data_IF_908320603049
#
_entry.id   IF_908320603049
#
_cell.length_a   1.000
_cell.length_b   1.000
_cell.length_c   1.000
_cell.angle_alpha   90.00
_cell.angle_beta   90.00
_cell.angle_gamma   90.00
#
_symmetry.space_group_name_H-M   'P 1'
#
loop_
_entity.id
_entity.type
_entity.pdbx_description
1 polymer ?
#
# COMPACT_ATOMS: atom_id res chain seq x y z
N UNK A 1 29.25 8.76 -15.23
CA UNK A 1 28.48 9.07 -14.02
C UNK A 1 28.40 9.99 -12.94
N UNK A 2 27.21 10.90 -13.14
CA UNK A 2 27.34 12.12 -11.96
C UNK A 2 27.45 11.70 -10.63
N UNK A 3 28.46 11.14 -9.76
CA UNK A 3 28.22 11.15 -8.50
C UNK A 3 27.36 12.18 -7.91
N UNK A 4 26.49 12.53 -7.21
CA UNK A 4 26.24 13.29 -6.25
C UNK A 4 26.60 12.93 -4.19
N UNK A 5 27.22 13.97 -4.02
CA UNK A 5 27.59 13.70 -2.58
C UNK A 5 26.29 14.43 -1.70
N UNK A 6 27.31 15.55 -0.77
CA UNK A 6 26.42 15.57 0.15
C UNK A 6 25.47 17.12 -0.44
N UNK A 7 23.74 17.43 0.19
CA UNK A 7 23.49 18.29 -0.12
C UNK A 7 23.40 19.77 0.59
N UNK A 8 23.77 20.62 -0.23
CA UNK A 8 23.57 21.94 -0.05
C UNK A 8 22.09 22.66 0.38
N UNK A 9 22.18 23.60 1.57
CA UNK A 9 20.87 23.35 1.90
C UNK A 9 21.34 25.26 2.73
N UNK A 10 20.23 25.39 3.48
CA UNK A 10 19.99 26.38 4.61
C UNK A 10 21.05 26.45 5.90
N UNK A 11 21.56 24.93 5.67
CA UNK A 11 22.48 25.06 7.08
C UNK A 11 23.47 23.98 6.76
N UNK A 12 24.59 23.87 7.78
CA UNK A 12 25.51 22.97 7.14
C UNK A 12 25.30 21.26 7.21
N UNK A 13 23.97 21.12 7.84
CA UNK A 13 23.31 19.59 8.45
C UNK A 13 22.51 19.54 7.11
N UNK A 14 21.90 20.33 6.96
CA UNK A 14 21.11 20.01 5.37
C UNK A 14 21.34 18.71 4.78
N UNK A 15 20.52 18.07 4.58
CA UNK A 15 20.35 16.73 3.78
C UNK A 15 19.44 16.52 2.29
N UNK A 16 19.84 15.26 1.58
CA UNK A 16 18.51 14.92 0.46
C UNK A 16 18.03 14.20 1.09
N UNK A 17 16.61 15.02 1.11
CA UNK A 17 15.52 13.69 1.14
C UNK A 17 14.51 14.34 0.52
N UNK A 18 12.98 13.31 0.60
CA UNK A 18 12.03 13.31 0.29
C UNK A 18 11.32 15.27 -0.09
N UNK A 19 12.18 15.56 0.93
CA UNK A 19 11.35 17.56 1.46
C UNK A 19 12.64 18.34 0.52
N UNK A 20 13.33 17.69 -0.49
CA UNK A 20 14.28 18.43 -1.25
C UNK A 20 13.24 18.60 -2.17
N UNK A 21 12.19 17.67 -2.74
CA UNK A 21 11.81 18.17 -4.13
C UNK A 21 10.99 19.50 -3.94
N UNK A 22 10.00 19.23 -3.01
CA UNK A 22 9.13 20.72 -2.69
C UNK A 22 10.15 22.12 -2.03
N UNK A 23 11.21 21.31 -1.31
CA UNK A 23 12.18 23.02 -1.96
C UNK A 23 13.18 23.41 -2.81
N UNK A 24 13.34 22.39 -3.49
CA UNK A 24 13.88 23.16 -5.01
C UNK A 24 12.90 23.58 -5.68
N UNK A 25 11.68 23.05 -5.29
CA UNK A 25 10.37 23.65 -6.60
C UNK A 25 10.56 25.25 -5.85
N UNK A 26 10.42 25.10 -4.45
CA UNK A 26 10.21 26.97 -4.22
C UNK A 26 11.29 27.34 -4.18
N UNK A 27 12.78 27.30 -4.59
CA UNK A 27 13.57 27.57 -4.83
C UNK A 27 14.07 28.14 -6.53
N UNK A 28 13.70 27.10 -6.99
CA UNK A 28 13.63 27.72 -8.33
C UNK A 28 12.44 28.07 -9.04
N UNK A 29 11.35 28.28 -8.67
CA UNK A 29 10.52 29.23 -9.25
C UNK A 29 10.26 30.34 -7.92
N UNK A 30 11.14 30.56 -6.91
CA UNK A 30 11.66 31.74 -6.42
C UNK A 30 10.01 31.84 -5.58
N UNK A 31 9.35 31.10 -5.05
CA UNK A 31 7.94 31.18 -4.42
C UNK A 31 8.11 31.75 -3.17
N UNK A 32 7.26 32.93 -3.34
CA UNK A 32 7.03 33.70 -2.06
C UNK A 32 5.83 33.35 -0.92
N UNK A 33 5.56 31.87 -1.19
CA UNK A 33 5.04 31.52 0.15
C UNK A 33 5.72 30.87 1.46
N UNK A 34 5.19 31.06 2.48
CA UNK A 34 5.92 30.16 3.53
C UNK A 34 6.41 28.33 2.85
N UNK A 35 7.38 28.12 4.12
CA UNK A 35 7.47 26.75 4.09
C UNK A 35 6.47 25.60 4.72
N UNK A 36 5.83 24.42 4.00
CA UNK A 36 4.83 23.56 3.88
C UNK A 36 5.21 23.36 5.77
N UNK A 37 6.40 22.97 5.91
CA UNK A 37 6.89 22.80 7.52
C UNK A 37 8.12 22.95 8.07
N UNK A 38 8.71 22.61 8.65
CA UNK A 38 10.01 22.70 9.14
C UNK A 38 11.38 21.93 8.74
N UNK A 39 10.65 20.35 7.46
CA UNK A 39 11.39 19.53 6.75
C UNK A 39 12.03 20.14 5.47
N UNK A 40 11.11 20.48 4.52
CA UNK A 40 11.23 20.99 3.72
C UNK A 40 11.98 22.74 3.73
N UNK A 41 11.50 23.37 5.53
CA UNK A 41 12.36 24.84 5.42
C UNK A 41 13.79 24.19 5.49
N UNK A 42 14.55 23.00 6.04
CA UNK A 42 15.68 22.65 6.08
C UNK A 42 16.24 21.95 5.33
N UNK A 43 15.91 21.02 4.32
CA UNK A 43 15.99 20.27 3.45
C UNK A 43 17.37 20.95 2.23
N UNK A 44 18.13 20.11 1.81
CA UNK A 44 19.01 20.79 0.84
C UNK A 44 18.05 20.78 -0.65
N UNK A 45 18.86 21.39 -1.28
CA UNK A 45 17.94 21.60 -2.65
C UNK A 45 18.77 21.10 -3.98
N UNK A 46 18.30 20.60 -5.40
CA UNK A 46 18.79 20.18 -6.28
C UNK A 46 19.27 20.94 -7.09
N UNK A 47 18.65 22.53 -7.44
CA UNK A 47 19.03 23.16 -8.60
C UNK A 47 20.50 23.49 -8.64
N UNK A 48 21.26 23.71 -8.27
CA UNK A 48 22.75 23.63 -8.50
C UNK A 48 22.67 22.59 -9.98
N UNK A 49 22.33 21.40 -9.71
CA UNK A 49 22.41 20.30 -10.53
C UNK A 49 22.04 20.22 -12.05
N UNK A 50 20.90 21.10 -11.66
CA UNK A 50 20.66 21.22 -13.53
C UNK A 50 21.13 22.34 -14.60
N UNK A 51 22.58 22.68 -13.56
CA UNK A 51 23.82 23.67 -14.15
C UNK A 51 24.91 23.34 -14.69
N UNK A 52 24.99 22.01 -13.96
CA UNK A 52 26.05 20.94 -14.23
C UNK A 52 26.60 20.84 -15.99
N UNK A 53 25.77 20.88 -16.99
CA UNK A 53 25.49 21.15 -18.09
C UNK A 53 25.09 21.45 -18.60
N UNK A 54 26.02 22.33 -20.22
CA UNK A 54 24.97 23.17 -21.05
C UNK A 54 23.86 22.50 -21.40
N UNK A 55 23.68 21.19 -21.67
CA UNK A 55 22.81 20.24 -22.69
C UNK A 55 22.54 19.54 -22.08
N UNK A 56 21.25 19.12 -22.17
CA UNK A 56 20.67 17.81 -21.11
C UNK A 56 21.52 16.21 -21.98
N UNK A 57 21.49 15.10 -20.62
CA UNK A 57 21.74 13.80 -21.65
C UNK A 57 20.69 13.31 -22.03
N UNK A 58 21.28 12.80 -23.42
CA UNK A 58 20.05 11.69 -24.49
C UNK A 58 20.65 10.29 -24.43
N UNK A 59 21.70 9.95 -23.28
CA UNK A 59 21.59 8.57 -23.53
C UNK A 59 21.53 8.06 -21.99
N UNK A 60 19.70 8.14 -21.87
CA UNK A 60 18.77 7.79 -20.81
C UNK A 60 18.17 6.73 -21.57
N UNK A 61 18.61 5.24 -20.81
CA UNK A 61 17.75 4.42 -21.02
C UNK A 61 16.32 3.98 -21.03
N UNK A 62 15.95 4.41 -22.37
CA UNK A 62 14.43 4.14 -22.38
C UNK A 62 13.60 2.77 -22.30
N UNK A 63 14.62 1.30 -22.22
CA UNK A 63 13.69 0.70 -21.75
C UNK A 63 14.65 0.02 -20.87
N UNK A 64 14.24 -0.69 -19.45
CA UNK A 64 14.96 -1.82 -18.45
C UNK A 64 15.40 -3.24 -19.18
N UNK A 65 17.59 -3.38 -18.71
CA UNK A 65 17.54 -4.51 -19.46
C UNK A 65 16.38 -5.36 -18.80
N UNK A 66 16.27 -6.63 -19.63
CA UNK A 66 15.50 -7.56 -19.08
C UNK A 66 16.93 -8.68 -17.71
N UNK A 67 15.65 -8.38 -16.71
CA UNK A 67 16.26 -8.64 -15.42
C UNK A 67 15.73 -10.31 -15.17
N UNK A 68 16.86 -11.13 -15.07
CA UNK A 68 17.08 -12.61 -14.75
C UNK A 68 16.10 -12.26 -13.18
N UNK A 69 15.94 -13.65 -13.43
CA UNK A 69 15.03 -13.75 -12.15
C UNK A 69 16.19 -14.10 -11.12
N UNK A 70 16.08 -13.53 -9.81
CA UNK A 70 16.92 -13.84 -8.62
C UNK A 70 16.67 -14.76 -8.02
N UNK A 71 15.56 -15.39 -8.07
CA UNK A 71 15.47 -16.71 -7.41
C UNK A 71 15.47 -17.73 -8.50
N UNK A 72 16.37 -18.69 -7.88
CA UNK A 72 16.78 -20.01 -8.55
C UNK A 72 15.66 -20.87 -8.77
N UNK A 73 14.66 -20.73 -7.99
CA UNK A 73 13.51 -21.29 -7.84
C UNK A 73 12.06 -20.73 -8.11
N UNK A 74 10.61 -21.54 -8.53
CA UNK A 74 9.18 -20.67 -8.08
C UNK A 74 9.21 -20.63 -6.55
N UNK A 75 7.98 -19.96 -6.68
CA UNK A 75 6.92 -19.75 -5.24
C UNK A 75 7.20 -21.74 -4.60
N UNK A 76 7.12 -21.62 -2.93
CA UNK A 76 7.06 -22.38 -2.43
C UNK A 76 5.64 -22.53 -1.94
N UNK A 77 5.11 -23.20 -3.10
CA UNK A 77 3.52 -23.55 -2.93
C UNK A 77 2.59 -23.96 -1.90
N UNK A 78 3.59 -25.62 -1.55
CA UNK A 78 3.05 -26.60 -0.83
C UNK A 78 4.12 -26.17 0.95
N UNK A 79 4.83 -25.28 0.79
CA UNK A 79 5.19 -24.73 1.98
C UNK A 79 3.78 -24.19 3.10
N UNK A 80 4.71 -24.55 4.50
CA UNK A 80 4.03 -23.48 5.50
C UNK A 80 4.21 -21.98 5.16
N UNK A 81 3.32 -21.11 5.84
CA UNK A 81 3.60 -19.45 5.62
C UNK A 81 4.50 -19.07 7.12
N UNK A 82 5.42 -18.28 6.44
CA UNK A 82 5.99 -17.47 7.12
C UNK A 82 5.45 -16.81 8.75
N UNK A 83 5.78 -16.03 9.12
CA UNK A 83 5.10 -15.03 10.49
C UNK A 83 4.34 -13.63 9.25
N UNK A 84 5.01 -13.25 8.41
CA UNK A 84 4.97 -12.35 7.68
C UNK A 84 3.51 -12.73 6.58
N UNK A 85 4.18 -13.83 6.22
CA UNK A 85 2.82 -14.01 5.44
C UNK A 85 1.30 -14.43 5.43
N UNK A 86 1.65 -14.91 7.50
CA UNK A 86 0.45 -15.38 8.65
C UNK A 86 -0.07 -13.51 8.45
N UNK A 87 0.50 -13.05 9.05
CA UNK A 87 0.06 -11.28 9.09
C UNK A 87 -0.92 -10.90 8.02
N UNK A 88 -0.17 -11.38 6.77
CA UNK A 88 -0.72 -10.81 5.39
C UNK A 88 -2.37 -11.29 5.66
N UNK A 89 -2.55 -12.46 5.66
CA UNK A 89 -3.69 -13.67 5.97
C UNK A 89 -4.15 -13.12 6.84
N UNK A 90 -4.51 -12.06 8.11
CA UNK A 90 -4.93 -11.88 9.49
C UNK A 90 -5.24 -10.54 8.71
N UNK A 91 -4.54 -9.81 8.29
CA UNK A 91 -5.11 -8.43 7.53
C UNK A 91 -6.37 -8.72 6.44
N UNK A 92 -5.83 -9.71 5.65
CA UNK A 92 -7.07 -10.51 4.47
C UNK A 92 -8.15 -10.60 4.97
N UNK A 93 -8.32 -11.04 6.23
CA UNK A 93 -9.47 -11.39 7.23
C UNK A 93 -10.39 -10.46 7.76
N UNK A 94 -9.87 -9.37 7.47
CA UNK A 94 -10.55 -8.29 8.15
C UNK A 94 -11.72 -8.13 7.06
N UNK A 95 -11.54 -8.14 5.53
CA UNK A 95 -12.17 -7.65 4.16
C UNK A 95 -13.13 -8.92 4.13
N UNK A 96 -13.66 -10.01 4.92
CA UNK A 96 -14.31 -10.54 4.24
C UNK A 96 -14.86 -11.30 5.89
N UNK A 97 -14.81 -10.63 6.91
CA UNK A 97 -15.70 -10.23 7.93
C UNK A 97 -14.46 -12.18 8.95
N UNK A 98 -13.99 -12.62 8.25
CA UNK A 98 -13.69 -14.08 9.49
C UNK A 98 -12.68 -13.55 11.10
N UNK A 99 -12.20 -11.89 10.56
CA UNK A 99 -11.80 -11.99 12.21
C UNK A 99 -12.35 -12.23 13.11
N UNK A 100 -13.83 -12.67 13.15
CA UNK A 100 -14.58 -12.79 14.36
C UNK A 100 -14.24 -13.94 14.47
N UNK A 101 -14.03 -15.05 13.63
CA UNK A 101 -13.68 -16.45 13.59
C UNK A 101 -13.09 -17.20 15.24
N UNK A 102 -13.19 -18.08 15.66
CA UNK A 102 -12.31 -18.70 16.37
C UNK A 102 -10.68 -18.84 16.13
N UNK A 103 -10.80 -19.33 15.03
CA UNK A 103 -9.84 -19.21 14.62
C UNK A 103 -8.48 -18.14 14.46
N UNK A 104 -8.86 -16.97 14.37
CA UNK A 104 -8.34 -15.65 14.88
C UNK A 104 -7.64 -15.55 16.14
N UNK A 105 -6.51 -15.09 16.24
CA UNK A 105 -5.67 -14.80 15.31
C UNK A 105 -4.70 -15.90 14.32
N UNK A 106 -4.56 -17.07 14.42
CA UNK A 106 -4.18 -18.37 13.99
C UNK A 106 -4.49 -18.29 12.55
N UNK A 107 -5.68 -17.70 11.97
CA UNK A 107 -5.79 -17.94 10.64
C UNK A 107 -4.86 -17.92 9.34
N UNK A 108 -4.32 -19.05 8.97
CA UNK A 108 -3.59 -18.99 7.87
C UNK A 108 -2.05 -20.16 8.22
N UNK A 109 -2.33 -20.40 9.84
CA UNK A 109 -1.36 -21.23 10.34
C UNK A 109 -1.39 -23.03 9.87
N UNK A 110 -2.59 -23.35 9.59
CA UNK A 110 -2.36 -24.53 8.65
C UNK A 110 -2.48 -24.33 7.28
N UNK A 111 -2.65 -23.06 6.55
CA UNK A 111 -2.40 -23.19 4.73
C UNK A 111 -0.98 -23.69 5.22
N UNK A 112 -0.81 -23.42 3.30
CA UNK A 112 -0.11 -24.04 2.64
C UNK A 112 -0.01 -22.47 2.14
N UNK A 113 1.19 -21.94 1.46
CA UNK A 113 1.31 -20.92 0.53
C UNK A 113 0.37 -20.78 -0.56
N UNK A 114 -0.03 -21.67 -1.25
CA UNK A 114 -0.92 -21.72 -2.21
C UNK A 114 -2.85 -21.90 -1.74
N UNK A 115 -2.88 -21.94 -0.66
CA UNK A 115 -4.29 -21.92 0.09
C UNK A 115 -4.16 -20.60 0.71
N UNK A 116 -3.37 -19.96 1.21
CA UNK A 116 -3.24 -18.48 1.56
C UNK A 116 -3.43 -17.39 0.76
N UNK A 117 -2.54 -17.33 -0.44
CA UNK A 117 -2.89 -16.96 -1.63
C UNK A 117 -4.02 -16.72 -2.62
N UNK A 118 -5.17 -18.05 -2.40
CA UNK A 118 -6.41 -18.09 -2.87
C UNK A 118 -7.00 -17.45 -1.69
N UNK A 119 -7.15 -17.97 -0.50
CA UNK A 119 -7.57 -16.83 0.31
C UNK A 119 -7.66 -15.19 0.59
N UNK A 120 -6.66 -14.88 0.37
CA UNK A 120 -5.92 -13.50 0.36
C UNK A 120 -7.30 -12.94 -0.83
N UNK A 121 -6.43 -13.16 -1.92
CA UNK A 121 -7.51 -13.17 -3.64
C UNK A 121 -9.26 -13.12 -3.27
N UNK A 122 -10.05 -14.04 -2.76
CA UNK A 122 -11.32 -14.49 -2.48
C UNK A 122 -11.72 -13.46 -1.52
N UNK A 123 -10.86 -13.07 -0.35
CA UNK A 123 -10.97 -11.85 0.29
C UNK A 123 -11.53 -10.78 0.25
N UNK A 124 -10.61 -10.34 -0.93
CA UNK A 124 -10.05 -9.02 -1.64
C UNK A 124 -11.16 -8.76 -2.47
N UNK A 125 -11.87 -9.98 -3.40
CA UNK A 125 -13.11 -9.89 -4.39
C UNK A 125 -13.90 -10.34 -3.39
N UNK A 126 -14.37 -10.63 -2.69
CA UNK A 126 -15.69 -10.50 -1.61
C UNK A 126 -15.98 -9.60 -1.68
N UNK A 127 -14.78 -8.66 -1.09
CA UNK A 127 -15.10 -6.83 -0.14
C UNK A 127 -15.70 -6.14 -1.77
N UNK A 128 -14.84 -6.05 -2.80
CA UNK A 128 -15.10 -5.74 -4.00
C UNK A 128 -16.19 -6.03 -4.22
N UNK A 129 -16.84 -6.71 -4.61
CA UNK A 129 -18.40 -7.26 -4.92
C UNK A 129 -19.22 -6.45 -3.75
N UNK A 130 -19.03 -6.76 -2.72
CA UNK A 130 -19.85 -6.09 -1.64
C UNK A 130 -19.89 -4.22 -1.72
N UNK A 131 -18.83 -3.84 -1.72
CA UNK A 131 -18.47 -2.11 -2.05
C UNK A 131 -19.09 -1.90 -3.10
N UNK A 132 -18.83 -2.62 -4.46
CA UNK A 132 -19.52 -2.10 -5.59
C UNK A 132 -21.38 -2.43 -5.44
N UNK A 133 -21.58 -3.43 -4.59
CA UNK A 133 -23.18 -3.82 -4.84
C UNK A 133 -24.19 -2.72 -4.03
N UNK A 134 -22.95 -2.51 -2.35
CA UNK A 134 -23.71 -0.92 -1.47
C UNK A 134 -23.37 0.31 -2.77
N UNK A 135 -22.96 0.44 -3.44
CA UNK A 135 -22.25 1.92 -4.16
C UNK A 135 -23.57 1.50 -4.71
N UNK A 136 -24.25 0.48 -5.66
CA UNK A 136 -25.37 0.30 -6.39
C UNK A 136 -26.57 0.52 -6.09
N UNK A 137 -26.77 0.06 -4.48
CA UNK A 137 -27.50 0.62 -3.65
C UNK A 137 -28.04 1.62 -2.75
N UNK A 138 -26.97 2.59 -3.17
CA UNK A 138 -27.31 3.64 -2.99
C UNK A 138 -26.36 4.12 -1.20
N UNK A 139 -25.52 3.41 -1.06
CA UNK A 139 -24.74 3.79 0.65
C UNK A 139 -23.47 5.07 -0.19
N UNK A 140 -23.14 5.53 0.53
CA UNK A 140 -22.35 6.67 1.02
C UNK A 140 -21.07 5.90 0.07
N UNK A 141 -20.11 7.06 -0.48
CA UNK A 141 -19.42 6.75 -1.15
C UNK A 141 -18.08 6.31 -0.07
N UNK A 142 -18.30 7.31 1.07
CA UNK A 142 -16.89 7.02 2.70
C UNK A 142 -17.73 6.04 3.21
N UNK A 143 -18.56 4.67 3.09
CA UNK A 143 -18.97 4.16 3.66
C UNK A 143 -18.39 2.93 3.65
N UNK A 144 -17.54 2.25 4.55
CA UNK A 144 -17.36 1.09 4.72
C UNK A 144 -17.79 0.19 4.89
N UNK A 145 -17.86 -0.74 3.84
CA UNK A 145 -18.36 -2.35 3.77
C UNK A 145 -18.02 -3.24 4.76
N UNK A 146 -19.03 -3.73 5.90
CA UNK A 146 -18.39 -4.34 6.70
C UNK A 146 -19.01 -6.02 6.77
N UNK A 147 -17.75 -6.80 6.07
CA UNK A 147 -18.25 -8.07 5.79
C UNK A 147 -18.34 -9.38 6.75
N UNK A 148 -19.80 -10.07 6.89
CA UNK A 148 -19.95 -10.90 7.89
C UNK A 148 -19.45 -12.22 7.29
N UNK A 149 -18.97 -12.87 8.03
CA UNK A 149 -18.26 -14.57 7.77
C UNK A 149 -18.50 -15.13 6.66
N UNK A 150 -18.19 -16.02 5.93
CA UNK A 150 -19.04 -17.05 4.99
C UNK A 150 -19.48 -17.95 5.36
N UNK A 151 -19.25 -18.42 6.99
CA UNK A 151 -19.34 -19.49 7.61
C UNK A 151 -20.89 -19.37 8.68
N UNK A 152 -21.40 -17.77 8.73
CA UNK A 152 -22.31 -17.03 9.60
C UNK A 152 -23.66 -17.07 8.58
N UNK A 153 -23.12 -17.06 7.17
CA UNK A 153 -24.12 -16.75 6.24
C UNK A 153 -25.02 -18.18 5.90
N UNK A 154 -24.65 -19.08 6.13
CA UNK A 154 -25.57 -20.15 5.86
C UNK A 154 -26.32 -20.81 7.02
N UNK A 155 -26.93 -19.83 7.53
CA UNK A 155 -28.27 -19.99 8.51
C UNK A 155 -29.27 -20.12 7.34
N UNK A 156 -30.12 -21.45 7.09
CA UNK A 156 -31.42 -21.74 6.50
C UNK A 156 -32.03 -20.58 6.60
N UNK A 157 -32.72 -20.68 5.29
CA UNK A 157 -34.12 -19.60 4.94
C UNK A 157 -34.94 -20.02 6.28
N UNK A 158 -35.54 -19.48 7.39
CA UNK A 158 -36.62 -19.93 8.20
C UNK A 158 -36.05 -19.46 9.59
N UNK A 159 -36.20 -17.92 9.81
CA UNK A 159 -36.53 -17.21 10.74
C UNK A 159 -36.41 -16.45 10.29
N UNK A 160 -37.01 -15.15 9.93
CA UNK A 160 -37.34 -13.50 10.00
C UNK A 160 -38.16 -13.58 11.00
N UNK A 161 -37.88 -13.19 12.35
CA UNK A 161 -38.46 -12.32 13.15
C UNK A 161 -37.01 -11.89 14.21
N UNK A 162 -37.26 -10.32 14.30
CA UNK A 162 -36.54 -9.99 15.88
C UNK A 162 -34.68 -9.82 15.53
N UNK A 163 -34.26 -8.45 14.87
CA UNK A 163 -33.43 -7.80 15.81
C UNK A 163 -33.33 -6.48 14.71
N UNK A 164 -34.37 -5.63 14.36
CA UNK A 164 -34.44 -4.24 14.28
C UNK A 164 -34.55 -3.65 16.17
N UNK A 165 -33.45 -3.17 16.39
CA UNK A 165 -33.65 -2.34 17.84
C UNK A 165 -31.94 -1.52 18.43
N UNK A 166 -31.84 -0.57 18.43
CA UNK A 166 -30.31 -0.28 18.91
C UNK A 166 -29.00 -0.56 18.51
N UNK A 167 -27.83 -0.09 18.74
CA UNK A 167 -27.21 1.59 18.82
C UNK A 167 -26.82 2.19 17.66
#
# INVERSE_FOLDING_TARGET
MIVIHEAEGPTPYSQYEHSSIPATVKKLFNLKSNFLTKRDAWAGTFEKYFYIRDTPRDDCPETLPEIKTLRSHGPREDSRLSEFQMELIQLASQLNGDYVLNSYPNIGKTMTVKEANRYAEDAVRRFLEAAKAALKAGANDSAIVTMRPSLTSRVAVGDNHKNLESY
#
